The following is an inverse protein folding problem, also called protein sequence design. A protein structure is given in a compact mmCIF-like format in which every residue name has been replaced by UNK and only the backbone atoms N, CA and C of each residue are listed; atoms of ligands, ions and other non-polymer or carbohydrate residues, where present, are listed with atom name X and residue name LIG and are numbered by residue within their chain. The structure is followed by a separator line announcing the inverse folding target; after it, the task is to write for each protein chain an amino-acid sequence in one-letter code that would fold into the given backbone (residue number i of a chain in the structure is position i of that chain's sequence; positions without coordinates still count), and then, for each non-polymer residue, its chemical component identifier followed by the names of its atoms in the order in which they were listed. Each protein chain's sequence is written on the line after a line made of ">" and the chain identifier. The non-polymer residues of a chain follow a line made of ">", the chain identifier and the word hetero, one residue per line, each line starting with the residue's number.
data_IF_531063890831
#
_entry.id   IF_531063890831
#
_cell.length_a   1.000
_cell.length_b   1.000
_cell.length_c   1.000
_cell.angle_alpha   90.00
_cell.angle_beta   90.00
_cell.angle_gamma   90.00
#
_symmetry.space_group_name_H-M   'P 1'
#
loop_
_entity.id
_entity.type
_entity.pdbx_description
1 polymer ?
#
# COMPACT_ATOMS: atom_id res chain seq x y z
N UNK A 1 -5.45 -22.06 2.91
CA UNK A 1 -4.63 -21.16 4.21
C UNK A 1 -3.72 -20.35 3.66
N UNK A 2 -3.60 -19.33 4.05
CA UNK A 2 -1.98 -18.67 3.48
C UNK A 2 -0.99 -18.89 4.40
N UNK A 3 0.13 -20.18 4.22
CA UNK A 3 1.37 -20.30 5.18
C UNK A 3 2.39 -19.44 4.58
N UNK A 4 2.85 -18.80 5.50
CA UNK A 4 3.65 -17.70 5.49
C UNK A 4 4.06 -16.56 4.13
N UNK A 5 3.34 -15.99 3.25
CA UNK A 5 3.09 -15.56 2.40
C UNK A 5 2.72 -14.21 3.10
N UNK A 6 3.78 -12.87 2.28
CA UNK A 6 3.90 -11.55 3.08
C UNK A 6 3.04 -10.91 2.12
N UNK A 7 2.37 -9.81 2.21
CA UNK A 7 1.70 -8.83 1.36
C UNK A 7 0.26 -8.59 2.03
N UNK A 8 -0.35 -7.44 1.34
CA UNK A 8 -1.50 -7.14 1.36
C UNK A 8 -2.03 -7.50 0.15
N UNK A 9 -3.80 -8.23 -0.40
CA UNK A 9 -4.17 -8.07 -1.57
C UNK A 9 -5.20 -7.23 -1.55
N UNK A 10 -5.30 -6.40 -0.32
CA UNK A 10 -6.34 -4.82 -0.83
C UNK A 10 -7.39 -4.94 -1.53
N UNK A 11 -8.05 -6.51 -2.07
CA UNK A 11 -9.24 -6.64 -2.59
C UNK A 11 -9.22 -6.45 -4.26
N UNK A 12 -7.73 -5.98 -4.43
CA UNK A 12 -7.52 -5.65 -5.91
C UNK A 12 -6.70 -6.36 -6.91
N UNK A 13 -6.63 -6.24 -7.86
CA UNK A 13 -5.65 -7.11 -9.40
C UNK A 13 -4.06 -6.31 -9.31
N UNK A 14 -3.28 -7.56 -9.32
CA UNK A 14 -1.69 -6.93 -9.17
C UNK A 14 -1.58 -5.50 -9.47
N UNK A 15 -1.67 -5.65 -10.82
CA UNK A 15 -1.31 -3.60 -11.92
C UNK A 15 -2.25 -2.80 -10.74
N UNK A 16 -3.40 -2.83 -10.23
CA UNK A 16 -4.36 -1.79 -9.71
C UNK A 16 -3.69 -1.75 -8.33
N UNK A 17 -3.23 -2.68 -7.69
CA UNK A 17 -2.33 -2.90 -6.63
C UNK A 17 -0.61 -1.61 -6.53
N UNK A 18 -0.29 -2.33 -7.53
CA UNK A 18 0.82 -1.35 -7.81
C UNK A 18 0.68 -0.17 -7.82
N UNK A 19 -0.20 0.47 -8.81
CA UNK A 19 -0.76 2.12 -8.89
C UNK A 19 -0.91 2.17 -7.76
N UNK A 20 -1.82 1.52 -6.78
CA UNK A 20 -2.41 2.57 -5.68
C UNK A 20 -1.57 2.45 -4.52
N UNK A 21 -0.02 1.72 -4.34
CA UNK A 21 0.80 1.64 -3.73
C UNK A 21 1.94 2.74 -3.83
N UNK A 22 2.36 2.89 -5.58
CA UNK A 22 3.00 4.19 -6.12
C UNK A 22 2.45 5.33 -5.68
N UNK A 23 1.15 5.30 -5.42
CA UNK A 23 0.30 7.03 -5.42
C UNK A 23 0.60 7.23 -4.10
N UNK A 24 0.22 5.86 -3.03
CA UNK A 24 0.40 6.38 -1.66
C UNK A 24 1.43 6.83 -1.42
N UNK A 25 2.72 6.01 -1.87
CA UNK A 25 4.29 6.33 -1.58
C UNK A 25 4.59 8.44 -1.92
N UNK A 26 3.72 8.28 -3.11
CA UNK A 26 4.46 9.30 -3.67
C UNK A 26 3.60 10.43 -3.04
N UNK A 27 2.28 10.97 -2.74
CA UNK A 27 1.60 11.52 -1.85
C UNK A 27 2.24 11.87 -0.53
N UNK A 28 2.41 10.65 -0.03
CA UNK A 28 3.30 10.43 1.76
C UNK A 28 4.31 11.62 1.87
N UNK A 29 5.25 11.53 0.13
CA UNK A 29 6.31 12.48 0.11
C UNK A 29 6.44 13.77 -0.08
N UNK A 30 5.01 14.14 -0.68
CA UNK A 30 5.25 15.15 -1.97
C UNK A 30 4.20 16.05 -0.22
N UNK A 31 3.36 15.49 0.37
CA UNK A 31 2.25 16.03 1.84
C UNK A 31 2.98 15.93 2.88
N UNK A 32 4.16 14.92 3.46
CA UNK A 32 4.39 14.86 4.25
C UNK A 32 3.65 13.64 5.79
N UNK A 33 2.45 13.79 5.10
CA UNK A 33 0.97 12.98 5.49
C UNK A 33 -0.11 13.14 4.88
N UNK A 34 -0.33 11.60 4.85
CA UNK A 34 -1.92 11.41 4.65
C UNK A 34 -2.67 10.27 5.28
N UNK A 35 -3.57 10.58 5.34
CA UNK A 35 -4.87 9.90 5.80
C UNK A 35 -5.40 8.92 4.70
N UNK A 36 -5.33 7.57 5.53
CA UNK A 36 -5.76 6.43 4.49
C UNK A 36 -6.26 5.44 5.66
N UNK A 37 -6.61 3.95 4.92
CA UNK A 37 -7.13 2.81 5.79
C UNK A 37 -5.84 2.11 6.27
N UNK A 38 -6.04 1.81 7.63
CA UNK A 38 -4.93 0.82 8.56
C UNK A 38 -4.25 0.12 7.67
N UNK A 39 -4.98 -1.05 6.40
CA UNK A 39 -4.53 -1.86 6.04
C UNK A 39 -3.38 -1.26 4.73
N UNK A 40 -4.12 -0.49 4.07
CA UNK A 40 -3.57 0.61 3.10
C UNK A 40 -2.01 1.14 3.68
N UNK A 41 -2.19 1.64 4.32
CA UNK A 41 -1.15 2.40 5.55
C UNK A 41 0.10 1.32 5.57
N UNK A 42 -0.25 -0.01 6.21
CA UNK A 42 0.46 -1.31 6.84
C UNK A 42 0.98 -1.78 5.46
N UNK A 43 0.66 -1.61 4.26
CA UNK A 43 0.80 -2.03 2.96
C UNK A 43 2.07 -1.14 2.16
N UNK A 44 1.73 0.12 2.61
CA UNK A 44 2.69 0.81 1.69
C UNK A 44 4.05 1.07 2.45
N UNK A 45 3.93 0.57 3.55
CA UNK A 45 5.53 1.14 4.83
C UNK A 45 6.74 0.53 4.19
N UNK A 46 6.83 -0.80 3.51
CA UNK A 46 7.93 -0.98 2.94
C UNK A 46 8.47 -0.36 1.91
N UNK A 47 7.97 0.79 1.38
CA UNK A 47 8.68 1.73 0.07
C UNK A 47 8.77 2.93 0.58
N UNK A 48 8.52 2.97 1.66
CA UNK A 48 8.95 4.93 2.02
C UNK A 48 9.46 4.88 3.44
#
# INVERSE_FOLDING_TARGET
>A
MRHRKAGYKLGRTTAHRTATLRNLAAGLLEHGQITTTVTKAKAVQPFV
#
